data_IF_890544832105
#
_entry.id   IF_890544832105
#
_cell.length_a   1.000
_cell.length_b   1.000
_cell.length_c   1.000
_cell.angle_alpha   90.00
_cell.angle_beta   90.00
_cell.angle_gamma   90.00
#
_symmetry.space_group_name_H-M   'P 1'
#
loop_
_entity.id
_entity.type
_entity.pdbx_description
1 polymer ?
#
# COMPACT_ATOMS: atom_id res chain seq x y z
N UNK A 1 -0.65 16.44 -87.67
CA UNK A 1 -1.46 15.86 -86.65
C UNK A 1 -0.83 14.69 -85.99
N UNK A 2 -0.06 14.73 -85.03
CA UNK A 2 0.79 13.20 -84.08
C UNK A 2 2.00 14.22 -83.57
N UNK A 3 1.71 12.89 -81.93
CA UNK A 3 2.91 13.22 -81.26
C UNK A 3 2.48 14.31 -80.07
N UNK A 4 2.35 13.87 -78.83
CA UNK A 4 3.09 13.33 -77.76
C UNK A 4 5.01 14.15 -77.60
N UNK A 5 4.45 14.26 -76.00
CA UNK A 5 4.81 14.06 -74.82
C UNK A 5 5.57 14.85 -73.81
N UNK A 6 4.71 14.85 -72.67
CA UNK A 6 5.16 15.26 -71.30
C UNK A 6 6.80 15.72 -71.02
N UNK A 7 6.54 16.77 -70.42
CA UNK A 7 7.35 17.15 -69.64
C UNK A 7 7.96 16.02 -68.86
N UNK A 8 9.44 15.87 -68.04
CA UNK A 8 10.14 15.30 -67.15
C UNK A 8 9.77 15.81 -65.81
N UNK A 9 9.84 15.18 -64.36
CA UNK A 9 10.35 15.35 -63.38
C UNK A 9 11.33 14.91 -62.94
N UNK A 10 12.42 15.80 -62.39
CA UNK A 10 13.80 15.09 -61.76
C UNK A 10 13.49 14.38 -60.86
N UNK A 11 14.17 13.34 -60.75
CA UNK A 11 14.49 12.18 -59.48
C UNK A 11 15.08 12.96 -58.74
N UNK A 12 14.96 12.43 -57.19
CA UNK A 12 16.25 11.80 -56.60
C UNK A 12 15.08 10.62 -55.30
N UNK A 13 15.89 10.33 -54.14
CA UNK A 13 15.44 8.83 -54.44
C UNK A 13 14.61 8.35 -52.95
N UNK A 14 14.28 7.57 -52.89
CA UNK A 14 14.50 6.80 -51.26
C UNK A 14 13.99 5.37 -50.88
N UNK A 15 14.54 4.53 -50.94
CA UNK A 15 14.69 3.43 -49.65
C UNK A 15 13.56 2.22 -49.99
N UNK A 16 13.78 0.87 -50.55
CA UNK A 16 13.79 0.13 -50.36
C UNK A 16 13.00 -0.36 -48.78
N UNK A 17 11.88 -0.42 -48.11
CA UNK A 17 11.40 -0.79 -46.80
C UNK A 17 10.60 -1.92 -47.28
N UNK A 18 10.45 -3.35 -47.72
CA UNK A 18 9.69 -3.94 -47.76
C UNK A 18 10.30 -5.11 -46.95
N UNK A 19 10.08 -5.62 -45.43
CA UNK A 19 10.04 -6.44 -44.79
C UNK A 19 9.36 -6.79 -43.45
N UNK A 20 7.80 -7.12 -43.81
CA UNK A 20 6.59 -7.32 -43.00
C UNK A 20 7.27 -8.60 -42.25
N UNK A 21 7.66 -8.10 -41.21
CA UNK A 21 8.01 -9.17 -39.87
C UNK A 21 6.95 -9.55 -39.71
N UNK A 22 5.66 -10.41 -39.45
CA UNK A 22 4.86 -10.75 -39.09
C UNK A 22 5.02 -11.64 -37.51
N UNK A 23 4.86 -10.52 -36.40
CA UNK A 23 4.91 -11.31 -35.27
C UNK A 23 3.55 -11.75 -34.79
N UNK A 24 3.65 -13.27 -34.19
CA UNK A 24 2.92 -13.89 -33.63
C UNK A 24 3.20 -13.17 -32.25
N UNK A 25 1.14 -14.11 -31.58
CA UNK A 25 1.27 -13.32 -30.43
C UNK A 25 1.54 -14.59 -28.95
N UNK A 26 3.02 -13.91 -28.76
CA UNK A 26 3.44 -14.75 -27.55
C UNK A 26 3.16 -13.87 -26.04
N UNK A 27 1.81 -14.67 -25.29
CA UNK A 27 1.34 -14.13 -24.07
C UNK A 27 2.27 -14.36 -22.89
N UNK A 28 2.89 -13.68 -23.22
CA UNK A 28 3.66 -13.77 -21.69
C UNK A 28 3.83 -12.26 -20.87
N UNK A 29 2.79 -11.86 -19.92
CA UNK A 29 2.52 -10.40 -19.41
C UNK A 29 3.62 -9.72 -18.90
N UNK A 30 4.59 -8.78 -19.75
CA UNK A 30 5.22 -7.41 -18.97
C UNK A 30 4.34 -6.85 -18.50
N UNK A 31 3.60 -7.25 -16.96
CA UNK A 31 3.61 -6.11 -16.36
C UNK A 31 4.36 -5.36 -15.76
N UNK A 32 4.21 -3.96 -15.97
CA UNK A 32 4.89 -2.88 -16.08
C UNK A 32 5.40 -3.12 -14.75
N UNK A 33 6.99 -2.25 -14.68
CA UNK A 33 7.74 -2.16 -13.15
C UNK A 33 7.40 -1.92 -11.87
N UNK A 34 6.26 -0.66 -12.32
CA UNK A 34 5.94 -0.09 -11.61
C UNK A 34 4.80 -0.64 -10.62
N UNK A 35 4.23 -1.64 -11.20
CA UNK A 35 2.74 -2.17 -11.13
C UNK A 35 3.16 -3.96 -10.25
N UNK A 36 4.49 -3.94 -10.87
CA UNK A 36 5.32 -4.98 -9.47
C UNK A 36 5.42 -4.26 -8.31
N UNK A 37 6.16 -3.37 -8.76
CA UNK A 37 6.31 -2.18 -7.28
C UNK A 37 5.77 -2.21 -6.43
N UNK A 38 3.98 -1.91 -7.03
CA UNK A 38 2.71 -1.75 -5.89
C UNK A 38 2.65 -2.51 -5.59
N UNK A 39 2.23 -4.21 -6.09
CA UNK A 39 1.95 -5.26 -5.52
C UNK A 39 3.12 -6.34 -4.39
N UNK A 40 4.49 -5.49 -4.36
CA UNK A 40 4.98 -5.90 -3.61
C UNK A 40 5.12 -5.18 -2.44
N UNK A 41 4.83 -4.36 -2.44
CA UNK A 41 4.77 -3.39 -1.24
C UNK A 41 3.42 -3.48 -0.62
N UNK A 42 2.40 -3.40 -0.82
CA UNK A 42 1.14 -4.38 -0.89
C UNK A 42 0.75 -5.59 -0.22
N UNK A 43 1.70 -6.90 -0.36
CA UNK A 43 2.03 -7.96 0.21
C UNK A 43 2.64 -7.93 1.23
N UNK A 44 3.97 -6.87 1.46
CA UNK A 44 4.24 -6.59 2.80
C UNK A 44 3.37 -5.97 3.72
N UNK A 45 2.57 -4.97 3.22
CA UNK A 45 1.45 -4.35 4.50
C UNK A 45 0.76 -5.61 4.93
N UNK A 46 0.19 -6.22 3.65
CA UNK A 46 -0.90 -7.22 4.24
C UNK A 46 -0.38 -8.84 5.61
N UNK A 47 0.91 -8.71 5.05
CA UNK A 47 1.53 -9.73 6.11
C UNK A 47 1.80 -9.60 7.29
N UNK A 48 2.19 -7.79 7.45
CA UNK A 48 2.68 -7.42 8.27
C UNK A 48 1.34 -6.75 9.51
N UNK A 49 0.17 -6.55 8.82
CA UNK A 49 -0.81 -6.43 9.35
C UNK A 49 -1.30 -8.18 9.89
N UNK A 50 -1.19 -8.87 9.26
CA UNK A 50 -1.66 -10.23 9.76
C UNK A 50 -0.46 -10.28 11.45
N UNK A 51 0.53 -10.91 10.97
CA UNK A 51 1.90 -10.60 12.30
C UNK A 51 1.46 -9.91 13.38
N UNK A 52 0.95 -8.44 12.97
CA UNK A 52 0.59 -7.25 14.14
C UNK A 52 -0.40 -8.21 14.59
N UNK A 53 -1.40 -8.96 14.61
CA UNK A 53 -2.75 -9.56 14.69
C UNK A 53 -2.22 -10.28 15.48
N UNK A 54 -1.44 -11.30 15.19
CA UNK A 54 -0.97 -12.49 15.23
C UNK A 54 -0.33 -12.23 16.90
N UNK A 55 0.99 -11.51 16.77
CA UNK A 55 2.01 -11.41 18.31
C UNK A 55 2.08 -9.82 18.49
N UNK A 56 1.09 -8.96 18.45
CA UNK A 56 1.23 -7.41 19.14
C UNK A 56 2.58 -6.85 18.06
N UNK A 57 2.32 -5.72 18.18
CA UNK A 57 3.26 -4.53 17.62
C UNK A 57 4.62 -5.14 17.73
N UNK A 58 5.03 -4.66 19.32
CA UNK A 58 6.18 -5.36 19.77
C UNK A 58 6.87 -5.97 19.84
N UNK A 59 6.37 -7.83 19.00
CA UNK A 59 7.14 -8.68 18.93
C UNK A 59 7.39 -8.80 17.50
N UNK A 60 6.16 -8.03 16.33
CA UNK A 60 6.58 -8.06 15.19
C UNK A 60 8.20 -8.05 14.54
N UNK A 61 8.51 -8.86 13.72
CA UNK A 61 9.85 -8.80 13.62
C UNK A 61 9.80 -9.19 11.59
N UNK A 62 10.93 -8.30 11.01
CA UNK A 62 10.84 -7.74 9.81
C UNK A 62 11.26 -9.56 9.09
N UNK A 63 11.74 -10.36 9.72
CA UNK A 63 12.20 -11.61 9.06
C UNK A 63 10.69 -12.60 8.85
N UNK A 64 9.70 -12.42 9.87
CA UNK A 64 8.45 -12.78 9.84
C UNK A 64 7.46 -12.64 8.85
N UNK A 65 7.67 -11.02 8.99
CA UNK A 65 7.08 -10.48 7.42
C UNK A 65 7.40 -10.44 6.27
N UNK A 66 8.94 -10.71 5.76
CA UNK A 66 8.98 -10.93 4.79
C UNK A 66 8.98 -12.21 3.94
N UNK A 67 8.97 -13.55 4.90
CA UNK A 67 8.77 -14.96 5.29
C UNK A 67 7.20 -14.82 4.25
N UNK A 68 5.76 -14.14 5.47
CA UNK A 68 4.81 -14.29 5.35
C UNK A 68 4.89 -13.62 3.69
N UNK A 69 5.06 -12.25 3.37
CA UNK A 69 5.08 -11.88 1.94
C UNK A 69 5.68 -12.85 0.81
N UNK A 70 6.24 -13.60 0.99
CA UNK A 70 7.02 -14.54 0.24
C UNK A 70 7.76 -13.59 -0.97
N UNK A 71 8.91 -12.73 0.00
CA UNK A 71 9.93 -11.66 -0.43
C UNK A 71 10.99 -11.76 0.22
N UNK A 72 12.16 -11.40 -0.53
CA UNK A 72 13.79 -11.71 0.09
C UNK A 72 13.27 -10.46 1.17
N UNK A 73 14.41 -10.86 1.83
CA UNK A 73 14.82 -9.74 2.74
C UNK A 73 15.23 -8.45 2.36
N UNK A 74 16.23 -8.24 1.74
CA UNK A 74 16.51 -7.11 0.79
C UNK A 74 15.93 -6.22 0.17
N UNK A 75 14.98 -7.28 -0.01
CA UNK A 75 13.13 -6.41 -0.84
C UNK A 75 12.99 -5.64 -0.17
N UNK A 76 12.61 -5.69 1.08
CA UNK A 76 12.02 -4.90 2.12
C UNK A 76 12.91 -3.28 2.41
N UNK A 77 13.91 -3.76 2.43
CA UNK A 77 14.22 -2.36 2.78
C UNK A 77 14.66 -1.49 1.28
N UNK A 78 13.91 -1.73 0.39
CA UNK A 78 13.48 -1.04 -0.84
C UNK A 78 12.25 0.25 -0.86
N UNK A 79 11.26 -0.71 0.35
CA UNK A 79 9.85 -0.04 0.36
C UNK A 79 9.82 0.44 2.03
N UNK A 80 10.43 -0.04 2.64
CA UNK A 80 10.49 0.22 4.60
C UNK A 80 11.90 0.26 4.72
N UNK A 81 12.34 1.58 5.18
CA UNK A 81 13.85 1.74 5.67
C UNK A 81 14.29 0.90 6.73
N UNK A 82 12.95 0.77 7.63
CA UNK A 82 12.84 0.12 8.70
C UNK A 82 11.83 -0.52 9.01
N UNK A 83 11.58 -1.47 10.59
CA UNK A 83 10.29 -1.74 11.08
C UNK A 83 9.71 -1.06 11.54
N UNK A 84 9.90 0.80 11.98
CA UNK A 84 9.07 1.51 12.42
C UNK A 84 8.40 2.27 11.53
N UNK A 85 8.85 2.34 10.20
CA UNK A 85 7.75 2.68 9.44
C UNK A 85 6.80 1.95 8.08
N UNK A 86 7.55 0.21 8.42
CA UNK A 86 6.46 -0.43 7.91
C UNK A 86 5.00 -0.28 8.91
N UNK A 87 5.62 -0.43 10.39
CA UNK A 87 4.27 -0.47 11.31
C UNK A 87 3.35 0.97 11.24
N UNK A 88 4.54 1.87 11.02
CA UNK A 88 3.45 3.09 10.88
C UNK A 88 2.38 3.41 9.34
N UNK A 89 3.35 2.81 8.46
CA UNK A 89 2.27 2.33 7.43
C UNK A 89 1.06 1.55 7.75
N UNK A 90 1.33 0.49 8.63
CA UNK A 90 -0.03 -0.19 8.64
C UNK A 90 -1.15 0.41 9.71
N UNK A 91 -0.37 1.16 10.74
CA UNK A 91 -1.33 2.01 11.64
C UNK A 91 -2.33 2.70 10.68
N UNK A 92 -1.86 3.49 9.77
CA UNK A 92 -1.99 4.55 9.21
C UNK A 92 -3.61 4.19 8.10
N UNK A 93 -3.62 2.67 7.79
CA UNK A 93 -4.56 2.01 7.46
C UNK A 93 -5.97 1.31 8.22
N UNK A 94 -5.60 1.64 9.24
CA UNK A 94 -6.13 0.99 10.40
C UNK A 94 -7.04 1.41 10.51
N UNK A 95 -8.77 1.49 10.60
CA UNK A 95 -10.02 2.53 10.72
C UNK A 95 -9.97 2.90 12.04
N UNK A 96 -9.33 2.28 13.47
CA UNK A 96 -9.68 2.73 14.18
C UNK A 96 -8.46 3.56 14.90
N UNK A 97 -7.38 3.18 14.00
CA UNK A 97 -6.26 4.05 14.50
C UNK A 97 -6.48 5.36 14.10
N UNK A 98 -7.27 5.81 12.75
CA UNK A 98 -7.65 6.72 12.46
C UNK A 98 -8.29 7.34 13.04
N UNK A 99 -9.48 6.61 13.66
CA UNK A 99 -10.60 7.42 14.19
C UNK A 99 -10.51 7.95 15.69
N UNK A 100 -9.30 7.09 15.92
CA UNK A 100 -8.53 7.25 17.38
C UNK A 100 -7.89 8.57 16.89
N UNK A 101 -7.05 9.33 15.87
CA UNK A 101 -6.60 10.16 15.98
C UNK A 101 -7.73 11.39 15.77
N UNK A 102 -8.69 11.05 14.71
CA UNK A 102 -10.17 12.23 15.06
C UNK A 102 -9.95 12.43 15.86
N UNK A 103 -10.84 11.38 17.09
CA UNK A 103 -11.65 11.87 18.57
C UNK A 103 -10.53 12.17 19.01
N UNK A 104 -9.45 12.25 19.33
CA UNK A 104 -8.13 12.88 19.76
C UNK A 104 -7.96 14.60 19.78
N UNK A 105 -8.21 14.56 18.18
CA UNK A 105 -7.83 15.77 17.90
C UNK A 105 -8.87 16.95 18.52
N UNK A 106 -10.55 16.22 18.13
CA UNK A 106 -11.63 16.87 18.49
C UNK A 106 -11.40 17.17 19.80
N UNK A 107 -11.19 16.63 20.74
CA UNK A 107 -11.28 16.64 22.48
C UNK A 107 -10.21 17.57 22.84
N UNK A 108 -8.51 17.60 21.94
CA UNK A 108 -8.20 18.78 22.19
C UNK A 108 -8.21 20.29 21.89
N UNK A 109 -9.29 19.92 20.30
CA UNK A 109 -10.33 21.36 19.82
C UNK A 109 -11.10 21.78 20.81
N UNK A 110 -11.44 21.22 21.48
CA UNK A 110 -12.82 21.55 22.54
C UNK A 110 -12.17 22.02 23.66
N UNK A 111 -11.19 21.10 24.07
CA UNK A 111 -10.49 21.53 25.48
C UNK A 111 -10.23 23.11 25.30
N UNK A 112 -9.15 23.48 24.72
CA UNK A 112 -8.52 24.67 24.22
C UNK A 112 -9.97 25.97 23.97
N UNK A 113 -11.15 25.41 23.41
CA UNK A 113 -11.79 26.22 23.58
C UNK A 113 -12.78 26.92 24.81
N UNK A 114 -13.67 25.47 25.13
CA UNK A 114 -14.04 25.78 26.85
C UNK A 114 -13.10 26.01 28.06
N UNK A 115 -11.48 26.24 27.37
CA UNK A 115 -10.90 26.38 28.97
C UNK A 115 -10.60 24.73 29.95
N UNK A 116 -10.18 25.25 31.30
CA UNK A 116 -10.15 24.31 32.01
C UNK A 116 -11.68 23.35 32.53
N UNK A 117 -12.76 24.60 32.64
CA UNK A 117 -14.09 23.97 33.11
C UNK A 117 -14.73 22.87 31.94
N UNK A 118 -14.10 22.85 30.80
CA UNK A 118 -14.83 21.76 30.14
C UNK A 118 -13.87 20.91 29.59
N UNK A 119 -12.70 20.95 29.85
CA UNK A 119 -11.55 20.03 29.66
C UNK A 119 -11.94 18.65 30.03
N UNK A 120 -12.41 18.39 31.34
CA UNK A 120 -12.91 16.90 32.15
C UNK A 120 -13.83 16.40 31.16
N UNK A 121 -15.20 17.29 30.58
CA UNK A 121 -16.04 16.79 29.90
C UNK A 121 -15.88 16.17 28.64
N UNK A 122 -14.75 17.01 27.81
CA UNK A 122 -14.68 17.24 27.07
C UNK A 122 -13.79 15.86 26.50
N UNK A 123 -12.30 15.33 27.52
CA UNK A 123 -11.84 14.34 27.42
C UNK A 123 -12.88 13.14 27.89
N UNK A 124 -13.63 12.82 28.79
CA UNK A 124 -14.84 12.02 29.31
C UNK A 124 -15.24 11.28 28.10
N UNK A 125 -15.71 12.38 27.27
CA UNK A 125 -16.44 11.88 26.22
C UNK A 125 -15.78 11.00 25.00
N UNK A 126 -14.20 11.74 24.57
CA UNK A 126 -13.42 11.28 23.58
C UNK A 126 -13.34 10.16 24.19
N UNK A 127 -13.17 10.11 25.46
CA UNK A 127 -12.39 8.53 26.10
C UNK A 127 -14.03 7.29 26.00
N UNK A 128 -15.01 7.98 25.68
CA UNK A 128 -16.25 7.06 25.78
C UNK A 128 -16.02 6.66 24.12
N UNK A 129 -16.17 7.75 22.87
CA UNK A 129 -15.98 7.66 21.71
C UNK A 129 -14.74 6.24 21.48
N UNK A 130 -13.64 6.30 22.12
CA UNK A 130 -12.59 5.21 21.82
C UNK A 130 -13.01 4.09 22.33
N UNK A 131 -13.80 4.07 23.06
CA UNK A 131 -14.49 2.39 23.68
C UNK A 131 -15.03 2.15 22.98
N UNK A 132 -16.31 3.07 22.13
CA UNK A 132 -16.86 2.38 21.18
C UNK A 132 -16.36 2.26 20.24
N UNK A 133 -15.20 2.76 19.60
CA UNK A 133 -14.83 2.71 18.20
C UNK A 133 -14.03 1.28 18.10
N UNK A 134 -13.30 0.79 19.43
CA UNK A 134 -12.93 -0.40 18.88
C UNK A 134 -13.78 -1.63 19.75
N UNK A 135 -14.68 -1.41 20.22
CA UNK A 135 -15.60 -2.06 20.47
C UNK A 135 -16.73 -2.20 19.29
N UNK A 136 -16.64 -1.20 18.27
CA UNK A 136 -17.35 -1.68 16.84
C UNK A 136 -16.56 -1.97 15.90
N UNK A 137 -15.26 -2.05 16.22
CA UNK A 137 -14.59 -2.03 14.61
C UNK A 137 -13.74 -3.24 15.43
N UNK A 138 -13.98 -3.96 16.66
CA UNK A 138 -13.51 -5.83 16.71
C UNK A 138 -14.22 -6.73 16.24
N UNK A 139 -13.61 -6.97 14.93
CA UNK A 139 -14.43 -8.29 14.22
C UNK A 139 -14.04 -9.36 15.50
N UNK A 140 -14.92 -10.34 15.12
CA UNK A 140 -14.63 -11.14 16.28
C UNK A 140 -13.86 -12.10 16.04
N UNK A 141 -13.06 -11.29 17.63
CA UNK A 141 -11.24 -12.18 17.42
C UNK A 141 -11.81 -13.35 18.41
N UNK A 142 -12.10 -14.29 16.57
CA UNK A 142 -11.36 -15.60 17.43
C UNK A 142 -9.78 -15.87 18.05
N UNK A 143 -10.00 -16.35 19.34
CA UNK A 143 -8.70 -16.32 20.20
C UNK A 143 -7.78 -16.47 19.08
N UNK A 144 -6.82 -15.73 19.30
CA UNK A 144 -5.27 -15.86 18.61
C UNK A 144 -4.97 -17.42 18.80
N UNK A 145 -4.86 -18.50 18.19
CA UNK A 145 -4.69 -19.96 18.40
C UNK A 145 -3.03 -19.64 18.49
N UNK A 146 -2.75 -19.91 20.12
CA UNK A 146 -1.27 -20.18 20.38
C UNK A 146 -0.50 -20.96 19.44
N UNK A 147 0.59 -20.00 19.12
CA UNK A 147 1.75 -20.70 18.51
C UNK A 147 2.08 -21.64 19.14
N UNK A 148 2.13 -23.29 18.99
CA UNK A 148 2.57 -23.73 19.74
C UNK A 148 3.75 -23.60 19.60
N UNK A 149 4.74 -23.44 20.72
CA UNK A 149 5.82 -23.73 21.08
C UNK A 149 6.65 -24.28 19.95
N UNK A 150 7.52 -24.18 19.21
CA UNK A 150 8.21 -24.71 18.26
C UNK A 150 9.29 -25.76 19.44
N UNK A 151 9.26 -26.90 19.33
CA UNK A 151 10.71 -28.08 20.35
C UNK A 151 11.70 -27.06 20.40
#
# INVERSE_FOLDING_TARGET
MSGTTSITPTGSPELNVLRRNTVAPGTNGVRPRQQRGIETRERLLRAATVVMAEVGRDRLTICEVVKRAGVAAGTFYRYFPDRAVLIEAVLARDPVHQAQLEILNEAVLTATTVGTEGCSAALTAAARRLVQVVADEAPALEPARPRAAAP
#
